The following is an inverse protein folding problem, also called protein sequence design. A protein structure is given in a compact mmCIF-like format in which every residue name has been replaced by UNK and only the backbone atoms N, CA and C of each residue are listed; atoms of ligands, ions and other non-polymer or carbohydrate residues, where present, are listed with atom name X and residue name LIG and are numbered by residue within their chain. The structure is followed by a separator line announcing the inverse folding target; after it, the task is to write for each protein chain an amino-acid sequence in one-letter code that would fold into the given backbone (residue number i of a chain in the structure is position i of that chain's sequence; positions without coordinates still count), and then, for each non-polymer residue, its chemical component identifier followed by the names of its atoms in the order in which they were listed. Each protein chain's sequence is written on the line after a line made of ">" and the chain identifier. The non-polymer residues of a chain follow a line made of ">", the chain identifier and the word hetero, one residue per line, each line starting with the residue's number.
data_IF_944467251993
#
_entry.id   IF_944467251993
#
_cell.length_a   1.000
_cell.length_b   1.000
_cell.length_c   1.000
_cell.angle_alpha   90.00
_cell.angle_beta   90.00
_cell.angle_gamma   90.00
#
_symmetry.space_group_name_H-M   'P 1'
#
loop_
_entity.id
_entity.type
_entity.pdbx_description
1 polymer ?
#
# COMPACT_ATOMS: atom_id res chain seq x y z
N UNK A 1 3.52 24.00 17.92
CA UNK A 1 2.95 24.16 16.30
C UNK A 1 2.71 22.51 16.13
N UNK A 2 1.83 21.86 15.55
CA UNK A 2 1.71 20.30 14.93
C UNK A 2 2.24 20.67 13.58
N UNK A 3 3.59 20.01 13.71
CA UNK A 3 4.15 19.51 12.25
C UNK A 3 2.91 18.85 11.28
N UNK A 4 2.98 19.48 10.14
CA UNK A 4 2.09 19.63 8.88
C UNK A 4 2.61 17.93 8.25
N UNK A 5 3.33 17.28 8.82
CA UNK A 5 3.36 15.46 8.38
C UNK A 5 2.69 15.15 9.63
N UNK A 6 2.08 15.36 10.45
CA UNK A 6 1.59 14.81 11.76
C UNK A 6 0.03 13.97 11.62
N UNK A 7 -0.22 13.10 11.98
CA UNK A 7 -1.51 12.20 11.74
C UNK A 7 -1.97 12.32 13.37
N UNK A 8 -2.13 13.13 14.05
CA UNK A 8 -2.54 13.05 15.55
C UNK A 8 -4.12 13.38 15.02
N UNK A 9 -4.54 12.37 15.64
CA UNK A 9 -6.47 11.91 15.89
C UNK A 9 -6.93 11.82 14.32
N UNK A 10 -6.02 11.14 13.95
CA UNK A 10 -6.59 10.76 12.26
C UNK A 10 -6.76 8.85 12.82
N UNK A 11 -7.76 8.33 11.41
CA UNK A 11 -7.97 7.65 11.62
C UNK A 11 -7.42 6.37 10.08
N UNK A 12 -6.53 5.34 10.57
CA UNK A 12 -5.94 4.89 9.24
C UNK A 12 -6.21 3.83 9.41
N UNK A 13 -6.99 3.13 7.81
CA UNK A 13 -6.83 1.34 7.39
C UNK A 13 -5.93 1.18 7.00
N UNK A 14 -5.12 0.04 7.13
CA UNK A 14 -3.97 -0.32 6.10
C UNK A 14 -3.79 -1.79 5.59
N UNK A 15 -4.65 -2.47 4.70
CA UNK A 15 -4.42 -3.46 4.15
C UNK A 15 -3.13 -4.01 4.25
N UNK A 16 -3.01 -5.42 4.05
CA UNK A 16 -2.21 -6.17 4.51
C UNK A 16 -0.83 -5.82 5.17
N UNK A 17 -1.69 -5.10 5.91
CA UNK A 17 -1.03 -4.83 8.08
C UNK A 17 -0.01 -5.24 8.20
N UNK A 18 0.17 -6.17 8.19
CA UNK A 18 0.97 -7.36 8.61
C UNK A 18 2.02 -8.30 7.86
N UNK A 19 2.26 -7.23 6.75
CA UNK A 19 3.26 -7.55 5.63
C UNK A 19 4.18 -6.57 5.61
N UNK A 20 5.50 -7.03 5.21
CA UNK A 20 6.80 -5.96 4.70
C UNK A 20 6.30 -4.82 4.95
N UNK A 21 5.96 -4.18 3.76
CA UNK A 21 5.99 -2.54 3.19
C UNK A 21 4.73 -1.92 4.46
N UNK A 22 3.56 -2.94 3.98
CA UNK A 22 2.13 -2.45 5.31
C UNK A 22 2.25 -2.36 6.97
N UNK A 23 3.57 -3.35 7.24
CA UNK A 23 4.02 -2.72 8.50
C UNK A 23 4.67 -2.22 9.03
N UNK A 24 5.55 -1.58 7.91
CA UNK A 24 6.33 -0.04 8.03
C UNK A 24 5.62 1.39 7.87
N UNK A 25 4.42 0.94 7.08
CA UNK A 25 3.46 2.15 6.87
C UNK A 25 2.68 2.34 8.13
N UNK A 26 2.16 0.75 8.45
CA UNK A 26 1.02 1.19 10.21
C UNK A 26 1.80 1.73 11.09
N UNK A 27 3.22 1.38 11.72
CA UNK A 27 4.49 1.72 12.40
C UNK A 27 4.63 3.52 11.90
N UNK A 28 4.53 3.71 10.83
CA UNK A 28 4.96 5.28 10.61
C UNK A 28 3.64 5.91 11.08
N UNK A 29 2.50 5.49 10.43
CA UNK A 29 1.10 6.33 11.00
C UNK A 29 1.11 6.21 12.36
N UNK A 30 1.04 5.25 13.22
CA UNK A 30 0.99 5.53 14.53
C UNK A 30 2.31 6.44 14.99
N UNK A 31 3.99 6.44 14.79
CA UNK A 31 4.58 7.14 15.15
C UNK A 31 4.28 8.88 14.78
N UNK A 32 3.26 8.78 13.45
CA UNK A 32 2.80 10.47 13.32
C UNK A 32 1.40 10.58 14.18
N UNK A 33 1.15 9.46 15.11
CA UNK A 33 -0.14 9.74 15.91
C UNK A 33 -1.70 9.59 15.84
N UNK A 34 -1.71 8.36 14.71
CA UNK A 34 -2.71 8.21 14.14
C UNK A 34 -3.08 6.88 15.08
N UNK A 35 -4.65 6.71 15.01
CA UNK A 35 -4.98 5.40 15.10
C UNK A 35 -5.08 4.34 14.20
N UNK A 36 -4.71 3.26 14.30
CA UNK A 36 -4.53 2.68 13.42
C UNK A 36 -5.05 1.20 12.92
N UNK A 37 -5.87 0.87 12.05
CA UNK A 37 -7.04 -0.71 11.96
C UNK A 37 -5.71 -1.52 10.72
N UNK A 38 -6.01 -2.27 11.53
CA UNK A 38 -4.63 -3.44 10.82
C UNK A 38 -5.61 -4.52 9.71
N UNK A 39 -5.77 -4.61 8.82
CA UNK A 39 -6.30 -5.63 8.01
C UNK A 39 -5.48 -6.30 6.88
N UNK A 40 -5.82 -8.30 7.71
CA UNK A 40 -5.44 -9.17 6.59
C UNK A 40 -6.29 -10.39 7.15
N UNK A 41 -5.63 -11.49 6.17
CA UNK A 41 -6.02 -12.88 6.86
C UNK A 41 -5.95 -13.44 8.02
N UNK A 42 -4.84 -13.10 8.15
CA UNK A 42 -3.84 -13.76 9.52
C UNK A 42 -3.63 -13.46 10.75
N UNK A 43 -4.82 -13.52 11.60
CA UNK A 43 -5.02 -12.90 13.24
C UNK A 43 -3.82 -12.58 13.87
N UNK A 44 -2.68 -14.09 13.89
CA UNK A 44 -1.26 -13.66 14.49
C UNK A 44 -1.24 -12.78 14.55
N UNK A 45 -0.58 -12.51 12.96
CA UNK A 45 0.09 -11.56 12.58
C UNK A 45 -0.16 -10.13 12.71
N UNK A 46 -1.34 -9.60 12.51
CA UNK A 46 -2.25 -8.91 12.99
C UNK A 46 -1.91 -8.08 14.18
N UNK A 47 -2.05 -9.57 14.89
CA UNK A 47 -1.93 -9.09 16.57
C UNK A 47 -0.54 -8.59 17.12
N UNK A 48 0.38 -10.00 16.43
CA UNK A 48 1.79 -8.98 17.03
C UNK A 48 2.26 -7.65 16.32
N UNK A 49 1.50 -6.89 15.28
CA UNK A 49 1.84 -5.93 14.07
C UNK A 49 0.93 -4.25 15.92
N UNK A 50 0.10 -5.15 16.27
CA UNK A 50 -0.84 -4.37 17.14
C UNK A 50 -0.47 -3.96 18.44
N UNK A 51 -0.25 -4.88 18.64
CA UNK A 51 0.61 -4.84 20.16
C UNK A 51 2.23 -3.90 20.25
N UNK A 52 2.94 -4.30 18.88
CA UNK A 52 4.01 -3.06 18.93
C UNK A 52 3.35 -1.49 18.78
N UNK A 53 2.27 -1.55 17.55
CA UNK A 53 1.79 0.12 17.80
C UNK A 53 1.39 0.22 19.11
N UNK A 54 0.48 -0.61 19.53
CA UNK A 54 0.34 -0.27 21.64
C UNK A 54 1.06 0.57 22.39
N UNK A 55 2.43 0.39 22.10
CA UNK A 55 3.72 0.86 22.91
C UNK A 55 3.96 2.26 22.54
N UNK A 56 2.82 3.14 21.17
CA UNK A 56 3.41 4.21 20.83
C UNK A 56 1.94 5.17 21.36
N UNK A 57 1.42 5.02 22.11
CA UNK A 57 0.65 5.61 22.94
C UNK A 57 -0.84 5.89 21.84
N UNK A 58 -1.00 5.06 20.77
CA UNK A 58 -1.82 5.12 19.72
C UNK A 58 -2.75 3.88 20.11
N UNK A 59 -3.96 3.62 19.38
CA UNK A 59 -4.97 2.56 19.62
C UNK A 59 -4.46 1.79 18.17
N UNK A 60 -4.32 0.87 18.57
CA UNK A 60 -4.59 -0.54 17.01
C UNK A 60 -5.48 -1.49 17.12
N UNK A 61 -6.17 -1.60 15.92
CA UNK A 61 -7.37 -2.65 16.24
C UNK A 61 -6.97 -3.65 15.02
N UNK A 62 -6.43 -4.79 15.05
CA UNK A 62 -6.63 -6.12 14.46
C UNK A 62 -7.66 -6.25 13.88
N UNK A 63 -8.23 -6.30 12.58
CA UNK A 63 -9.44 -6.62 11.89
C UNK A 63 -8.84 -8.03 10.49
N UNK A 64 -9.52 -8.74 10.86
CA UNK A 64 -9.33 -10.35 9.90
C UNK A 64 -10.24 -10.00 8.58
N UNK A 65 -9.74 -9.72 7.76
CA UNK A 65 -10.27 -9.29 6.26
C UNK A 65 -9.74 -9.97 4.88
N UNK A 66 -10.65 -10.62 4.08
CA UNK A 66 -10.07 -10.90 3.31
C UNK A 66 -10.62 -9.51 2.23
N UNK A 67 -9.76 -8.93 0.99
CA UNK A 67 -10.19 -8.02 0.29
C UNK A 67 -10.61 -8.35 -0.88
N UNK A 68 -10.98 -9.64 -1.09
CA UNK A 68 -11.75 -9.85 -2.08
C UNK A 68 -13.39 -10.64 -2.43
N UNK A 69 -13.51 -10.08 -0.83
CA UNK A 69 -14.72 -10.58 -0.36
C UNK A 69 -15.77 -9.04 0.27
N UNK A 70 -16.39 -8.88 -0.49
CA UNK A 70 -17.12 -7.28 -0.31
C UNK A 70 -17.81 -6.79 0.95
N UNK A 71 -18.59 -8.00 0.80
CA UNK A 71 -18.74 -8.10 2.47
C UNK A 71 -18.15 -7.34 4.40
N UNK A 72 -16.70 -8.94 3.60
CA UNK A 72 -15.59 -8.39 4.85
C UNK A 72 -15.08 -7.28 5.05
N UNK A 73 -15.10 -6.41 3.76
CA UNK A 73 -14.73 -5.08 3.31
C UNK A 73 -15.24 -4.00 4.09
N UNK A 74 -16.60 -4.30 3.71
CA UNK A 74 -17.91 -3.82 4.75
C UNK A 74 -17.96 -3.58 6.15
N UNK A 75 -17.56 -4.72 6.25
CA UNK A 75 -17.66 -4.98 7.84
C UNK A 75 -16.11 -4.67 8.60
N UNK A 76 -15.19 -4.23 7.53
CA UNK A 76 -13.74 -3.63 7.88
C UNK A 76 -14.03 -2.21 8.51
N UNK A 77 -14.97 -1.28 7.61
CA UNK A 77 -14.96 -0.13 7.73
C UNK A 77 -16.26 -0.08 8.69
N UNK A 78 -17.22 -0.57 9.00
CA UNK A 78 -18.48 -0.90 9.89
C UNK A 78 -17.54 -1.02 11.31
N UNK A 79 -16.67 -1.84 11.35
CA UNK A 79 -15.72 -1.95 12.79
C UNK A 79 -15.16 -0.94 13.28
N UNK A 80 -14.48 -0.34 12.10
CA UNK A 80 -13.57 1.00 12.17
C UNK A 80 -14.54 2.13 12.53
N UNK A 81 -15.62 2.12 12.11
CA UNK A 81 -16.64 3.64 12.50
C UNK A 81 -17.14 3.05 14.21
N UNK A 82 -17.54 2.16 13.85
CA UNK A 82 -18.03 1.47 15.65
C UNK A 82 -16.98 1.79 16.52
N UNK A 83 -16.05 1.32 16.42
CA UNK A 83 -14.37 1.93 17.21
C UNK A 83 -14.27 3.07 17.69
N UNK A 84 -13.73 3.64 16.13
CA UNK A 84 -13.09 5.49 16.35
C UNK A 84 -13.70 6.59 15.62
N UNK A 85 -15.27 6.26 14.89
CA UNK A 85 -15.94 7.16 14.98
C UNK A 85 -15.80 7.66 13.48
N UNK A 86 -14.66 7.28 12.69
CA UNK A 86 -14.33 7.72 11.47
C UNK A 86 -13.55 6.98 10.70
N UNK A 87 -13.17 7.02 9.64
CA UNK A 87 -12.00 6.68 8.17
C UNK A 87 -11.11 7.82 7.68
N UNK A 88 -10.22 8.35 8.03
CA UNK A 88 -9.71 9.53 7.34
C UNK A 88 -8.90 8.95 6.13
N UNK A 89 -8.12 7.50 6.43
CA UNK A 89 -7.08 7.12 5.38
C UNK A 89 -6.89 6.16 5.09
N UNK A 90 -7.49 5.54 4.10
CA UNK A 90 -7.18 4.13 3.66
C UNK A 90 -6.25 3.78 2.66
N UNK A 91 -5.03 2.90 3.42
CA UNK A 91 -3.89 2.42 2.39
C UNK A 91 -4.40 0.97 2.18
N UNK A 92 -4.77 0.89 0.80
CA UNK A 92 -4.63 -0.25 0.15
C UNK A 92 -3.11 -0.87 -0.73
N UNK A 93 -3.07 -1.38 0.57
CA UNK A 93 -1.11 -2.05 0.41
C UNK A 93 -1.02 -3.55 -0.01
N UNK A 94 -2.74 -4.56 0.63
CA UNK A 94 -2.71 -5.51 -0.19
C UNK A 94 -2.55 -5.98 -1.11
N UNK A 95 -1.56 -7.09 -1.02
CA UNK A 95 -1.46 -7.63 -2.83
C UNK A 95 -0.11 -8.07 -3.10
N UNK A 96 0.44 -8.77 -4.65
CA UNK A 96 1.12 -9.33 -4.62
C UNK A 96 0.97 -10.76 -5.29
N UNK A 97 1.80 -12.11 -4.90
CA UNK A 97 1.75 -13.18 -6.09
C UNK A 97 2.17 -12.90 -7.46
N UNK A 98 2.86 -13.82 -7.83
CA UNK A 98 2.62 -14.06 -9.37
C UNK A 98 3.73 -15.22 -9.67
N UNK A 99 2.95 -16.19 -10.33
CA UNK A 99 3.84 -17.19 -11.12
C UNK A 99 4.48 -16.60 -12.43
N UNK A 100 5.67 -16.60 -12.27
CA UNK A 100 6.55 -16.31 -13.62
C UNK A 100 6.63 -17.65 -14.70
N UNK A 101 5.35 -17.46 -15.26
CA UNK A 101 5.20 -18.35 -16.52
C UNK A 101 5.14 -17.51 -17.64
N UNK A 102 5.28 -18.55 -18.96
CA UNK A 102 4.81 -18.14 -20.03
C UNK A 102 3.40 -17.39 -20.49
N UNK A 103 3.02 -16.85 -20.80
CA UNK A 103 1.78 -16.13 -21.21
C UNK A 103 0.89 -17.08 -21.84
N UNK A 104 1.23 -18.07 -22.74
CA UNK A 104 0.41 -19.02 -23.01
C UNK A 104 0.42 -20.04 -21.90
N UNK A 105 1.07 -20.16 -21.03
CA UNK A 105 0.90 -21.51 -20.30
C UNK A 105 0.51 -20.76 -18.90
N UNK A 106 -0.33 -19.54 -18.99
CA UNK A 106 -1.00 -18.90 -17.37
C UNK A 106 -2.72 -19.68 -17.69
N UNK A 107 -3.13 -20.06 -16.69
CA UNK A 107 -4.21 -20.43 -16.89
C UNK A 107 -5.19 -19.50 -16.23
N UNK A 108 -6.35 -19.67 -17.02
CA UNK A 108 -7.43 -18.38 -16.57
C UNK A 108 -7.77 -17.85 -15.52
N UNK A 109 -7.75 -19.38 -14.77
CA UNK A 109 -8.62 -19.41 -13.20
C UNK A 109 -7.10 -18.49 -12.31
N UNK A 110 -5.76 -18.56 -12.85
CA UNK A 110 -4.77 -18.10 -12.12
C UNK A 110 -4.95 -16.77 -12.45
N UNK A 111 -5.23 -16.24 -13.87
CA UNK A 111 -5.35 -14.90 -14.38
C UNK A 111 -6.52 -13.83 -13.36
N UNK A 112 -7.56 -14.96 -13.21
CA UNK A 112 -8.76 -14.18 -12.76
C UNK A 112 -8.44 -13.67 -11.00
N UNK A 113 -7.39 -14.95 -10.15
CA UNK A 113 -7.56 -14.91 -8.97
C UNK A 113 -6.39 -13.89 -8.70
N UNK A 114 -5.62 -13.26 -9.44
CA UNK A 114 -4.74 -12.26 -9.36
C UNK A 114 -4.91 -10.69 -10.01
N UNK A 115 -6.04 -10.72 -10.61
CA UNK A 115 -6.93 -10.18 -11.09
C UNK A 115 -7.62 -9.46 -10.05
N UNK A 116 -8.09 -10.72 -9.55
CA UNK A 116 -9.24 -10.23 -8.46
C UNK A 116 -8.73 -9.35 -6.86
N UNK A 117 -7.68 -10.78 -6.57
CA UNK A 117 -6.71 -9.89 -5.54
C UNK A 117 -5.98 -8.56 -5.46
N UNK A 118 -5.50 -7.94 -6.26
CA UNK A 118 -4.62 -7.01 -6.95
C UNK A 118 -5.61 -5.43 -7.27
N UNK A 119 -6.61 -6.09 -7.97
CA UNK A 119 -6.93 -4.96 -8.69
C UNK A 119 -8.79 -4.98 -7.78
N UNK A 120 -9.57 -6.23 -7.80
CA UNK A 120 -11.14 -6.10 -7.41
C UNK A 120 -10.96 -5.43 -5.86
N UNK A 121 -9.76 -6.49 -5.45
CA UNK A 121 -9.58 -6.06 -3.77
C UNK A 121 -9.37 -4.58 -3.30
N UNK A 122 -8.76 -4.25 -3.94
CA UNK A 122 -8.32 -2.66 -3.67
C UNK A 122 -9.64 -1.50 -4.24
N UNK A 123 -10.41 -2.45 -5.56
CA UNK A 123 -11.59 -1.42 -5.84
C UNK A 123 -12.51 -1.65 -4.00
N UNK A 124 -12.81 -2.51 -4.36
CA UNK A 124 -13.65 -2.90 -3.29
C UNK A 124 -13.35 -2.06 -1.93
N UNK A 125 -11.99 -2.10 -1.22
CA UNK A 125 -11.45 -0.91 -0.53
C UNK A 125 -11.79 0.30 -0.26
N UNK A 126 -11.72 0.80 -2.23
CA UNK A 126 -11.58 2.24 -2.44
C UNK A 126 -13.11 2.51 -2.29
N UNK A 127 -13.91 1.60 -2.97
CA UNK A 127 -15.35 1.43 -2.81
C UNK A 127 -16.21 2.07 -1.37
N UNK A 128 -15.59 1.38 -0.25
CA UNK A 128 -16.39 0.49 0.83
C UNK A 128 -15.87 2.09 2.00
N UNK A 129 -14.35 2.73 1.78
CA UNK A 129 -14.05 3.57 2.36
C UNK A 129 -14.73 4.84 1.94
N UNK A 130 -14.16 5.16 0.33
CA UNK A 130 -14.59 6.11 -0.53
C UNK A 130 -16.23 6.59 0.25
N UNK A 131 -17.47 5.80 0.24
CA UNK A 131 -18.70 5.89 0.74
C UNK A 131 -19.01 6.58 1.98
N UNK A 132 -17.66 5.98 3.35
CA UNK A 132 -17.84 7.07 4.02
C UNK A 132 -16.95 8.42 4.12
N UNK A 133 -16.04 8.27 3.44
CA UNK A 133 -15.13 9.78 3.00
C UNK A 133 -16.13 10.57 2.46
N UNK A 134 -17.31 10.10 1.36
CA UNK A 134 -17.97 11.04 1.14
C UNK A 134 -19.02 11.70 2.08
N UNK A 135 -19.37 10.73 3.11
CA UNK A 135 -19.81 11.25 4.26
C UNK A 135 -19.79 12.38 5.48
N UNK A 136 -18.03 12.29 4.95
CA UNK A 136 -17.22 12.93 6.21
C UNK A 136 -16.64 14.56 5.23
N UNK A 137 -17.32 14.47 3.84
CA UNK A 137 -16.49 15.66 3.17
C UNK A 137 -14.57 15.86 3.37
N UNK A 138 -14.46 14.97 3.73
CA UNK A 138 -12.85 14.23 3.78
C UNK A 138 -12.66 13.13 3.72
N UNK A 139 -11.44 12.60 2.89
CA UNK A 139 -10.22 11.58 3.25
C UNK A 139 -9.56 11.64 2.17
N UNK A 140 -8.16 10.06 2.85
CA UNK A 140 -7.00 10.45 1.92
C UNK A 140 -6.81 8.87 1.37
N UNK A 141 -6.69 8.57 0.43
CA UNK A 141 -6.74 7.20 0.04
C UNK A 141 -5.53 6.90 -0.61
N UNK A 142 -4.91 5.73 -0.62
CA UNK A 142 -3.18 6.11 -1.03
C UNK A 142 -3.44 4.51 -1.35
N UNK A 143 -3.18 3.87 -2.84
CA UNK A 143 -3.32 3.24 -3.74
C UNK A 143 -1.68 2.14 -3.80
N UNK A 144 -1.03 1.38 -3.38
CA UNK A 144 0.02 0.60 -3.65
C UNK A 144 0.23 -0.14 -4.89
N UNK A 145 0.71 0.35 -5.99
CA UNK A 145 0.66 -0.09 -7.36
C UNK A 145 2.16 -0.82 -7.21
N UNK A 146 2.84 -0.64 -8.39
CA UNK A 146 4.28 -1.27 -9.08
C UNK A 146 4.75 -1.00 -9.89
N UNK A 147 6.09 -0.52 -9.91
CA UNK A 147 6.99 -0.59 -11.56
C UNK A 147 6.14 -1.35 -12.53
N UNK A 148 5.85 -2.59 -12.05
CA UNK A 148 5.62 -3.44 -13.52
C UNK A 148 4.31 -3.11 -13.56
N UNK A 149 3.35 -1.75 -13.44
CA UNK A 149 2.28 -1.45 -14.05
C UNK A 149 2.39 -0.03 -14.88
N UNK A 150 3.66 0.45 -14.71
CA UNK A 150 4.28 1.10 -15.62
C UNK A 150 4.54 0.78 -16.91
N UNK A 151 5.74 -0.34 -16.55
CA UNK A 151 6.31 -0.43 -18.03
C UNK A 151 6.48 -2.34 -17.89
N UNK A 152 5.28 -2.72 -17.28
CA UNK A 152 4.77 -4.14 -17.71
C UNK A 152 6.38 -5.03 -17.43
N UNK A 153 6.60 -6.34 -16.73
CA UNK A 153 7.31 -7.29 -16.06
C UNK A 153 6.90 -8.56 -17.14
N UNK A 154 8.17 -8.74 -17.88
CA UNK A 154 8.19 -10.20 -18.03
C UNK A 154 8.02 -11.38 -16.79
N UNK A 155 6.94 -12.03 -17.11
CA UNK A 155 6.76 -13.79 -16.67
C UNK A 155 5.69 -12.75 -15.31
N UNK A 156 5.21 -11.42 -15.17
CA UNK A 156 4.58 -10.63 -14.21
C UNK A 156 3.00 -10.85 -14.87
N UNK A 157 2.45 -11.10 -15.97
CA UNK A 157 1.95 -10.35 -16.58
C UNK A 157 0.28 -10.03 -15.93
N UNK A 158 -0.45 -10.88 -15.35
CA UNK A 158 -1.59 -10.49 -14.53
C UNK A 158 -1.07 -9.72 -13.19
N UNK A 159 -0.08 -9.69 -12.63
CA UNK A 159 0.16 -8.55 -11.88
C UNK A 159 0.46 -7.23 -12.32
N UNK A 160 1.44 -7.22 -13.62
CA UNK A 160 1.32 -5.72 -14.18
C UNK A 160 0.11 -5.45 -14.83
N UNK A 161 -0.65 -6.12 -15.54
CA UNK A 161 -2.01 -5.70 -16.10
C UNK A 161 -3.21 -4.80 -14.37
N UNK A 162 -2.69 -6.11 -13.33
CA UNK A 162 -4.05 -5.63 -12.19
C UNK A 162 -3.46 -3.73 -11.38
N UNK A 163 -2.04 -3.92 -11.53
CA UNK A 163 -1.25 -3.13 -11.03
C UNK A 163 -1.58 -1.85 -11.61
N UNK A 164 -1.34 -1.63 -13.64
CA UNK A 164 -2.23 -0.63 -14.55
C UNK A 164 -3.06 -0.25 -13.91
N UNK A 165 -3.86 -1.25 -13.60
CA UNK A 165 -5.17 -1.14 -13.59
C UNK A 165 -5.53 -0.46 -12.24
N UNK A 166 -4.51 -0.41 -11.20
CA UNK A 166 -4.67 0.42 -9.77
C UNK A 166 -4.23 2.17 -10.30
N UNK A 167 -3.36 2.24 -10.92
CA UNK A 167 -2.73 3.56 -11.35
C UNK A 167 -4.21 3.99 -11.94
N UNK A 168 -4.85 3.70 -12.77
CA UNK A 168 -6.05 3.83 -13.83
C UNK A 168 -6.93 4.28 -12.67
N UNK A 169 -7.10 3.37 -11.81
CA UNK A 169 -8.32 3.44 -10.73
C UNK A 169 -8.44 4.95 -10.35
N UNK A 170 -6.86 5.07 -9.56
CA UNK A 170 -6.31 5.90 -8.42
C UNK A 170 -7.07 7.64 -9.02
N UNK A 171 -6.46 7.53 -10.56
CA UNK A 171 -6.77 8.72 -11.58
C UNK A 171 -8.19 9.02 -11.76
N UNK A 172 -9.05 8.18 -12.20
CA UNK A 172 -10.62 7.96 -12.27
C UNK A 172 -11.35 8.51 -10.73
N UNK A 173 -10.67 7.96 -9.86
CA UNK A 173 -10.97 8.30 -8.21
C UNK A 173 -11.38 9.94 -7.93
N UNK A 174 -9.74 10.33 -8.01
CA UNK A 174 -9.03 11.46 -7.64
C UNK A 174 -9.73 12.57 -8.36
N UNK A 175 -10.02 12.32 -9.47
CA UNK A 175 -11.33 13.69 -10.63
C UNK A 175 -13.12 13.78 -9.82
N UNK A 176 -13.42 11.94 -9.90
CA UNK A 176 -14.67 11.83 -9.20
C UNK A 176 -14.88 12.49 -7.58
N UNK A 177 -13.80 12.17 -6.90
CA UNK A 177 -13.89 12.75 -5.65
C UNK A 177 -13.49 14.05 -5.12
N UNK A 178 -12.63 14.61 -6.18
CA UNK A 178 -12.00 16.27 -5.58
C UNK A 178 -13.36 16.85 -4.76
N UNK A 179 -14.18 16.82 -5.64
CA UNK A 179 -15.75 17.14 -5.25
C UNK A 179 -16.36 17.30 -3.24
N UNK A 180 -15.63 16.48 -3.20
CA UNK A 180 -15.97 15.67 -1.62
C UNK A 180 -14.35 16.00 -0.54
N UNK A 181 -13.40 16.80 -1.38
CA UNK A 181 -11.86 17.09 -0.55
C UNK A 181 -11.73 16.06 -0.03
N UNK A 182 -11.85 14.79 -1.22
CA UNK A 182 -10.86 13.29 -0.83
C UNK A 182 -9.78 13.60 -1.67
N UNK A 183 -8.63 13.23 -1.28
CA UNK A 183 -7.26 12.98 -2.20
C UNK A 183 -7.23 11.18 -2.25
N UNK A 184 -6.57 10.95 -3.64
CA UNK A 184 -6.28 9.35 -4.00
C UNK A 184 -5.40 9.60 -4.87
N UNK A 185 -4.05 8.81 -4.11
CA UNK A 185 -2.93 8.93 -5.17
C UNK A 185 -2.36 7.40 -5.09
N UNK A 186 -1.17 7.63 -5.77
CA UNK A 186 -0.56 6.14 -6.13
C UNK A 186 0.87 6.16 -5.67
N UNK A 187 1.21 5.24 -4.70
CA UNK A 187 2.72 5.11 -4.90
C UNK A 187 2.76 3.79 -5.29
N UNK A 188 4.34 3.73 -6.30
CA UNK A 188 4.84 2.91 -7.34
C UNK A 188 5.92 2.34 -6.55
N UNK A 189 5.64 1.30 -5.74
CA UNK A 189 7.41 0.73 -5.38
C UNK A 189 8.21 -0.36 -6.50
N UNK A 190 9.10 -0.07 -6.29
CA UNK A 190 10.04 -0.97 -7.14
C UNK A 190 10.28 -2.13 -6.68
N UNK A 191 11.66 -2.78 -6.94
CA UNK A 191 12.30 -4.12 -5.84
C UNK A 191 12.11 -3.31 -4.17
N UNK A 192 11.14 -3.31 -3.44
CA UNK A 192 11.69 -3.29 -1.98
C UNK A 192 12.34 -4.35 -1.35
N UNK A 193 13.64 -3.96 -0.16
CA UNK A 193 14.46 -4.99 0.58
C UNK A 193 13.29 -5.41 1.40
N UNK A 194 12.05 -5.97 1.16
CA UNK A 194 11.21 -6.76 2.28
C UNK A 194 11.92 -7.55 2.79
N UNK A 195 11.22 -8.47 4.40
CA UNK A 195 11.61 -9.41 4.72
C UNK A 195 11.97 -10.37 4.05
N UNK A 196 10.62 -10.61 3.14
CA UNK A 196 10.33 -11.26 1.99
C UNK A 196 11.73 -11.67 0.91
N UNK A 197 11.85 -10.41 0.46
CA UNK A 197 12.64 -10.28 -1.01
C UNK A 197 14.21 -10.61 -0.15
N UNK A 198 14.37 -10.62 1.20
CA UNK A 198 15.67 -10.92 1.56
C UNK A 198 16.16 -12.28 1.61
N UNK A 199 14.58 -12.90 2.43
CA UNK A 199 14.68 -14.31 2.44
C UNK A 199 14.95 -15.09 1.42
N UNK A 200 14.62 -14.54 -0.07
CA UNK A 200 14.81 -15.14 -1.76
C UNK A 200 15.99 -14.53 -1.95
N UNK A 201 17.11 -14.07 -1.44
CA UNK A 201 17.81 -13.31 -1.98
C UNK A 201 17.45 -12.66 -2.90
N UNK A 202 16.60 -11.94 -3.49
CA UNK A 202 16.30 -11.14 -4.29
C UNK A 202 17.04 -10.07 -4.37
N UNK A 203 17.71 -9.32 -3.11
CA UNK A 203 18.33 -8.44 -3.18
C UNK A 203 19.89 -7.99 -3.33
N UNK A 204 20.35 -7.31 -4.42
CA UNK A 204 21.59 -7.28 -5.05
C UNK A 204 22.31 -6.78 -3.55
N UNK A 205 23.43 -7.22 -3.00
CA UNK A 205 24.50 -7.18 -2.19
C UNK A 205 24.79 -5.63 -2.52
N UNK A 206 25.37 -4.51 -0.80
CA UNK A 206 25.52 -3.58 -1.04
C UNK A 206 27.09 -2.88 -1.36
N UNK A 207 27.74 -4.06 -1.38
CA UNK A 207 29.43 -3.81 -1.82
C UNK A 207 29.18 -4.59 -3.12
N UNK A 208 30.36 -3.41 -3.90
CA UNK A 208 30.72 -3.96 -5.53
C UNK A 208 31.64 -5.11 -5.38
N UNK A 209 31.78 -5.81 -6.68
CA UNK A 209 33.31 -6.85 -6.16
C UNK A 209 34.43 -6.18 -5.97
N UNK A 210 35.02 -4.68 -6.19
CA UNK A 210 35.58 -4.35 -5.88
C UNK A 210 36.43 -4.00 -4.33
N UNK A 211 34.78 -4.15 -4.08
CA UNK A 211 34.57 -4.09 -2.01
C UNK A 211 34.46 -2.48 -1.61
N UNK A 212 34.06 -1.75 -2.42
CA UNK A 212 33.51 -0.37 -2.64
C UNK A 212 32.18 -0.31 -2.62
N UNK A 213 31.34 0.97 -1.41
CA UNK A 213 30.12 0.67 -1.59
C UNK A 213 29.01 0.89 -2.87
N UNK A 214 28.29 -0.05 -2.78
CA UNK A 214 26.96 0.86 -4.17
C UNK A 214 26.58 1.99 -3.59
N UNK A 215 26.37 3.11 -4.82
CA UNK A 215 25.20 3.83 -4.17
C UNK A 215 24.82 4.06 -3.91
N UNK A 216 24.12 4.68 -3.13
CA UNK A 216 22.35 4.84 -2.17
C UNK A 216 21.53 4.67 -2.74
N UNK A 217 21.28 5.62 -4.39
CA UNK A 217 20.37 5.45 -5.15
C UNK A 217 20.24 4.19 -6.47
N UNK A 218 21.10 3.53 -6.25
CA UNK A 218 21.40 2.19 -6.83
C UNK A 218 20.89 0.68 -5.94
N UNK A 219 20.75 1.04 -4.71
CA UNK A 219 20.14 -0.04 -3.95
C UNK A 219 18.65 0.33 -3.88
N UNK A 220 18.01 -0.87 -3.79
CA UNK A 220 16.62 -1.19 -2.78
C UNK A 220 15.88 -0.27 -2.34
N UNK A 221 15.10 0.39 -2.35
CA UNK A 221 14.76 0.65 -1.13
C UNK A 221 14.14 -0.14 -0.09
N UNK A 222 14.36 0.33 1.33
CA UNK A 222 13.86 0.00 2.50
C UNK A 222 12.38 -0.20 2.52
N UNK A 223 11.22 -0.87 3.14
CA UNK A 223 10.08 -0.43 3.47
C UNK A 223 9.46 0.79 4.00
N UNK A 224 10.43 1.45 4.94
CA UNK A 224 10.32 2.55 5.63
C UNK A 224 10.50 3.67 4.42
N UNK A 225 11.39 3.76 3.30
CA UNK A 225 11.03 4.58 2.46
C UNK A 225 9.86 4.71 1.40
N UNK A 226 8.89 3.74 1.57
CA UNK A 226 7.39 3.93 1.16
C UNK A 226 6.46 4.52 2.19
N UNK A 227 7.28 3.65 3.39
CA UNK A 227 6.03 4.06 4.14
C UNK A 227 6.39 6.02 4.60
N UNK A 228 7.29 6.40 4.69
CA UNK A 228 7.46 8.09 4.81
C UNK A 228 6.51 8.71 3.67
N UNK A 229 6.42 8.50 2.35
CA UNK A 229 6.05 8.73 0.96
C UNK A 229 4.60 8.40 1.36
N UNK A 230 3.89 7.68 2.40
CA UNK A 230 2.89 7.19 2.44
C UNK A 230 1.77 8.69 3.36
N UNK A 231 2.87 8.69 4.47
CA UNK A 231 2.76 9.66 5.43
C UNK A 231 2.55 10.95 4.92
N UNK A 232 3.40 11.54 4.21
CA UNK A 232 3.11 12.42 3.45
C UNK A 232 2.02 12.90 2.88
N UNK A 233 1.91 11.87 1.84
CA UNK A 233 0.48 11.80 1.37
C UNK A 233 -0.92 11.74 1.50
N UNK A 234 -0.45 10.97 3.03
CA UNK A 234 -1.48 11.17 4.15
C UNK A 234 -1.68 12.29 4.88
N UNK A 235 -0.88 12.90 4.94
CA UNK A 235 -0.66 14.35 6.54
C UNK A 235 -1.57 15.47 4.81
N UNK A 236 -1.71 16.72 6.15
CA UNK A 236 -2.32 17.89 5.64
C UNK A 236 -1.41 18.63 4.73
N UNK A 237 0.05 18.39 4.96
CA UNK A 237 1.04 18.62 3.60
C UNK A 237 0.92 18.38 2.21
N UNK A 238 -0.04 17.61 1.87
CA UNK A 238 -0.56 17.04 0.58
C UNK A 238 -2.03 17.12 0.36
N UNK A 239 -2.89 17.94 1.22
CA UNK A 239 -4.18 18.44 0.97
C UNK A 239 -4.22 18.67 -0.54
N UNK A 240 -3.34 18.83 -1.28
CA UNK A 240 -3.42 19.61 -2.92
C UNK A 240 -2.90 18.51 -3.92
N UNK A 241 -2.31 17.64 -3.34
CA UNK A 241 -1.98 16.36 -4.11
C UNK A 241 -2.95 15.38 -4.40
N UNK A 242 -3.77 14.98 -5.58
CA UNK A 242 -4.63 14.39 -5.93
C UNK A 242 -4.41 13.70 -7.68
N UNK A 243 -4.35 12.47 -7.37
CA UNK A 243 -4.45 11.95 -8.48
C UNK A 243 -2.81 11.29 -9.00
N UNK A 244 -1.79 11.43 -8.35
CA UNK A 244 -0.86 11.35 -8.55
C UNK A 244 -0.15 9.90 -7.87
N UNK A 245 0.92 9.90 -9.29
CA UNK A 245 1.59 8.52 -9.25
C UNK A 245 3.26 8.39 -8.89
N UNK A 246 3.53 8.26 -7.75
CA UNK A 246 4.83 8.48 -7.57
C UNK A 246 5.65 7.24 -6.80
N UNK A 247 6.77 7.13 -8.05
CA UNK A 247 7.61 5.98 -7.45
C UNK A 247 8.36 6.20 -6.45
N UNK A 248 8.71 4.29 -6.11
CA UNK A 248 9.94 4.25 -5.13
C UNK A 248 10.45 3.51 -5.22
N UNK A 249 11.89 3.90 -6.15
CA UNK A 249 12.91 2.66 -6.55
C UNK A 249 13.91 3.27 -6.92
N UNK A 250 15.21 2.31 -6.63
CA UNK A 250 16.34 2.47 -7.24
C UNK A 250 16.10 2.86 -8.46
N UNK A 251 17.21 4.09 -8.94
CA UNK A 251 17.30 4.34 -10.36
C UNK A 251 18.16 3.10 -11.56
N UNK A 252 19.23 3.11 -10.89
CA UNK A 252 20.43 2.92 -12.24
C UNK A 252 19.83 1.35 -12.37
N UNK A 253 19.96 0.31 -11.10
CA UNK A 253 20.30 -0.71 -11.79
C UNK A 253 18.67 -1.68 -11.86
N UNK A 254 17.91 -1.06 -12.09
CA UNK A 254 16.15 -1.77 -12.84
C UNK A 254 16.21 -1.87 -14.03
N UNK A 255 17.23 -1.13 -15.19
CA UNK A 255 17.31 -1.28 -16.50
C UNK A 255 18.33 -2.76 -16.70
N UNK A 256 18.51 -3.23 -15.96
CA UNK A 256 19.59 -4.86 -16.22
C UNK A 256 18.50 -5.62 -16.06
N UNK A 257 17.44 -5.35 -15.06
CA UNK A 257 16.42 -6.45 -15.13
C UNK A 257 15.68 -6.72 -16.13
N UNK A 258 15.69 -5.63 -17.20
CA UNK A 258 14.76 -5.71 -18.24
C UNK A 258 15.52 -5.65 -19.64
N UNK A 259 16.73 -6.38 -19.53
CA UNK A 259 17.44 -6.42 -20.65
C UNK A 259 17.86 -7.96 -20.90
#
# INVERSE_FOLDING_TARGET
>A
MNSPFDLKDKVAIVTGGAGGIGTEIAMEYARAGASVVLASRNRDSLENVAKEISKLDVRALPVVTDITKPEQVDSLISTTIEEFGRVDIMVNNAGGGSSMKNPEDTPYEEWVKLIDFNLTGTFNCCMAAGKQMIKQQDGKIINISSVAGTKGNPGMLHYSAAKAGVISLTNNLAYMWAKHNICVNTVIPGLIATPLMIKYKAIPPDKNEDGSDVPRLDLPPSPKDVAYLCRYLASPAADMITGESIPVRAWCKMDRFWQ
#
